data_IF_495196855875
#
_entry.id   IF_495196855875
#
_cell.length_a   1.000
_cell.length_b   1.000
_cell.length_c   1.000
_cell.angle_alpha   90.00
_cell.angle_beta   90.00
_cell.angle_gamma   90.00
#
_symmetry.space_group_name_H-M   'P 1'
#
loop_
_entity.id
_entity.type
_entity.pdbx_description
1 polymer ?
#
# COMPACT_ATOMS: atom_id res chain seq x y z
N UNK A 1 -23.87 0.21 0.86
CA UNK A 1 -22.15 0.04 2.05
C UNK A 1 -21.99 1.72 1.92
N UNK A 2 -21.51 2.14 2.71
CA UNK A 2 -21.30 3.79 2.99
C UNK A 2 -19.50 3.50 3.36
N UNK A 3 -19.02 4.41 2.94
CA UNK A 3 -17.57 4.87 2.61
C UNK A 3 -17.18 6.24 2.99
N UNK A 4 -16.60 5.89 4.38
CA UNK A 4 -15.82 7.89 4.57
C UNK A 4 -14.15 7.47 4.29
N UNK A 5 -14.17 8.38 4.02
CA UNK A 5 -12.60 8.84 3.40
C UNK A 5 -12.04 9.64 4.19
N UNK A 6 -10.53 9.53 5.57
CA UNK A 6 -9.93 10.35 6.12
C UNK A 6 -8.96 10.61 5.94
N UNK A 7 -8.56 12.00 5.94
CA UNK A 7 -6.87 12.74 6.04
C UNK A 7 -6.17 12.04 7.31
N UNK A 8 -4.97 11.48 6.89
CA UNK A 8 -4.54 11.39 8.42
C UNK A 8 -2.74 12.21 8.32
N UNK A 9 -3.05 13.25 9.03
CA UNK A 9 -1.57 14.49 9.22
C UNK A 9 -0.76 13.51 10.21
N UNK A 10 0.53 13.00 10.01
CA UNK A 10 1.20 12.58 11.12
C UNK A 10 1.93 14.10 11.62
N UNK A 11 1.54 13.97 13.01
CA UNK A 11 2.69 15.39 13.57
C UNK A 11 4.37 14.67 13.81
N UNK A 12 4.44 13.94 14.28
CA UNK A 12 5.84 13.15 14.07
C UNK A 12 6.22 11.81 13.65
N UNK A 13 6.81 11.37 13.60
CA UNK A 13 7.81 10.22 13.03
C UNK A 13 6.71 9.17 13.31
N UNK A 14 6.27 7.87 12.60
CA UNK A 14 6.07 6.77 13.12
C UNK A 14 6.58 5.97 12.79
N UNK A 15 6.90 4.72 13.49
CA UNK A 15 6.99 3.76 13.23
C UNK A 15 6.82 2.75 13.17
N UNK A 16 6.20 1.85 12.72
CA UNK A 16 5.52 0.43 12.61
C UNK A 16 6.29 -1.23 12.01
N UNK A 17 6.87 -1.50 12.93
CA UNK A 17 7.43 -2.77 12.97
C UNK A 17 6.46 -4.26 11.93
N UNK A 18 6.64 -4.57 10.75
CA UNK A 18 6.12 -5.36 10.04
C UNK A 18 5.78 -6.92 10.55
N UNK A 19 7.07 -7.25 11.62
CA UNK A 19 6.94 -8.59 12.90
C UNK A 19 7.33 -8.28 14.04
N UNK A 20 7.06 -8.68 15.04
CA UNK A 20 7.79 -9.10 16.05
C UNK A 20 9.01 -9.47 15.82
N UNK A 21 9.68 -8.89 16.21
CA UNK A 21 11.75 -9.06 15.85
C UNK A 21 11.87 -10.07 16.66
N UNK A 22 11.93 -11.31 16.57
CA UNK A 22 13.02 -11.95 17.33
C UNK A 22 14.33 -12.21 17.00
N UNK A 23 15.05 -12.24 15.19
CA UNK A 23 16.15 -11.72 15.01
C UNK A 23 16.08 -10.43 14.41
N UNK A 24 17.12 -9.63 14.94
CA UNK A 24 18.01 -8.85 14.35
C UNK A 24 17.99 -7.65 13.00
N UNK A 25 16.84 -8.11 12.54
CA UNK A 25 16.45 -8.06 10.81
C UNK A 25 14.70 -6.78 11.55
N UNK A 26 14.51 -6.02 11.72
CA UNK A 26 13.35 -5.21 11.55
C UNK A 26 13.29 -4.58 10.56
N UNK A 27 12.21 -4.90 9.71
CA UNK A 27 11.60 -4.34 8.71
C UNK A 27 10.32 -2.98 9.07
N UNK A 28 10.03 -2.35 8.32
CA UNK A 28 8.84 -1.27 9.37
C UNK A 28 7.91 -1.27 7.84
N UNK A 29 6.66 -0.82 8.14
CA UNK A 29 5.92 -0.84 7.11
C UNK A 29 5.71 0.47 7.01
N UNK A 30 5.63 0.72 5.40
CA UNK A 30 5.81 2.01 4.77
C UNK A 30 4.16 2.78 4.66
N UNK A 31 2.93 1.97 5.68
CA UNK A 31 1.89 2.53 5.32
C UNK A 31 1.35 2.24 6.89
N UNK A 32 0.17 2.86 7.22
CA UNK A 32 -0.23 2.14 8.63
C UNK A 32 -1.63 1.66 8.50
N UNK A 33 -1.45 0.56 9.54
CA UNK A 33 -2.46 -0.81 9.04
C UNK A 33 -3.86 0.01 9.59
N UNK A 34 -4.88 -0.77 9.09
CA UNK A 34 -6.45 -0.55 9.35
C UNK A 34 -6.76 -0.95 11.11
N UNK A 35 -5.87 -1.74 11.07
CA UNK A 35 -5.69 -2.22 12.75
C UNK A 35 -4.99 -1.03 14.19
N UNK A 36 -4.43 -0.22 12.99
CA UNK A 36 -3.96 0.50 13.84
C UNK A 36 -5.17 1.93 14.40
N UNK A 37 -5.88 2.01 13.78
CA UNK A 37 -7.07 3.00 13.86
C UNK A 37 -8.04 2.10 14.69
N UNK A 38 -7.93 0.88 14.05
CA UNK A 38 -9.05 0.08 15.46
C UNK A 38 -8.95 0.51 16.42
N UNK A 39 -7.02 0.23 16.96
CA UNK A 39 -6.79 0.34 18.00
C UNK A 39 -6.99 1.90 18.72
N UNK A 40 -7.52 2.77 18.22
CA UNK A 40 -7.18 3.89 18.70
C UNK A 40 -8.84 4.47 18.64
N UNK A 41 -9.70 3.49 18.20
CA UNK A 41 -11.04 4.16 18.85
C UNK A 41 -11.69 2.70 19.65
N UNK A 42 -10.92 2.08 19.46
CA UNK A 42 -10.76 0.61 20.95
C UNK A 42 -10.60 1.25 21.88
N UNK A 43 -9.38 1.90 22.35
CA UNK A 43 -9.04 3.08 23.44
C UNK A 43 -10.06 3.85 24.19
N UNK A 44 -10.78 3.83 23.78
CA UNK A 44 -12.29 4.97 23.59
C UNK A 44 -13.64 3.84 23.97
N UNK A 45 -13.62 2.34 23.94
CA UNK A 45 -13.93 1.52 24.06
C UNK A 45 -15.40 2.13 25.35
N UNK A 46 -15.05 2.53 26.33
CA UNK A 46 -16.06 2.39 27.53
C UNK A 46 -17.08 3.85 27.54
N UNK A 47 -16.57 4.73 25.84
CA UNK A 47 -17.23 5.43 25.53
C UNK A 47 -18.38 5.18 24.87
N UNK A 48 -18.83 4.11 24.55
CA UNK A 48 -19.41 3.61 23.62
C UNK A 48 -20.72 2.96 24.25
N UNK A 49 -22.13 3.22 23.43
CA UNK A 49 -23.07 2.48 23.75
C UNK A 49 -22.97 0.78 23.24
N UNK A 50 -23.42 -0.40 24.51
CA UNK A 50 -23.05 -1.69 24.17
C UNK A 50 -23.68 -2.24 22.49
N UNK A 51 -24.67 -1.30 21.82
CA UNK A 51 -25.07 -1.77 20.55
C UNK A 51 -24.12 -1.18 19.59
N UNK A 52 -23.30 0.22 19.72
CA UNK A 52 -22.25 0.82 19.34
C UNK A 52 -20.89 -0.05 19.17
N UNK A 53 -20.69 -0.55 20.53
CA UNK A 53 -19.70 -0.98 20.49
C UNK A 53 -19.75 -2.76 20.50
N UNK A 54 -20.59 -3.07 19.93
CA UNK A 54 -21.19 -4.21 19.25
C UNK A 54 -21.02 -4.34 17.51
N UNK A 55 -21.69 -3.46 17.25
CA UNK A 55 -21.63 -2.90 15.31
C UNK A 55 -20.10 -2.71 15.53
N UNK A 56 -19.62 -1.76 15.83
CA UNK A 56 -17.97 -1.11 15.60
C UNK A 56 -17.00 -2.38 15.71
N UNK A 57 -17.01 -3.00 16.99
CA UNK A 57 -16.47 -4.09 17.12
C UNK A 57 -16.16 -5.52 16.68
N UNK A 58 -17.29 -6.30 16.68
CA UNK A 58 -17.56 -7.01 17.00
C UNK A 58 -18.57 -7.93 15.93
N UNK A 59 -19.65 -6.56 15.01
CA UNK A 59 -20.48 -7.69 13.77
C UNK A 59 -19.41 -7.44 12.78
N UNK A 60 -18.42 -6.63 12.59
CA UNK A 60 -17.57 -6.72 11.53
C UNK A 60 -18.52 -6.19 10.23
N UNK A 61 -20.04 -5.16 10.36
CA UNK A 61 -19.90 -4.22 9.65
C UNK A 61 -19.50 -3.14 9.09
N UNK A 62 -18.30 -2.54 10.75
CA UNK A 62 -17.45 -1.59 10.05
C UNK A 62 -15.96 -1.98 10.14
N UNK A 63 -15.26 -2.05 8.58
CA UNK A 63 -14.16 -1.99 8.66
C UNK A 63 -12.91 -0.82 8.79
N UNK A 64 -11.81 -0.64 9.13
CA UNK A 64 -11.04 0.31 8.99
C UNK A 64 -9.76 -0.02 8.16
N UNK A 65 -9.79 0.81 6.97
CA UNK A 65 -8.98 0.88 5.70
C UNK A 65 -7.49 0.99 6.06
N UNK A 66 -6.11 0.47 5.58
CA UNK A 66 -4.80 1.01 5.67
C UNK A 66 -4.74 2.45 5.07
N UNK A 67 -4.09 3.09 5.99
CA UNK A 67 -3.73 4.42 5.31
C UNK A 67 -2.52 4.48 4.66
N UNK A 68 -2.52 4.41 3.25
CA UNK A 68 -1.31 4.59 2.75
C UNK A 68 -0.74 5.95 2.06
N UNK A 69 0.48 6.44 1.57
CA UNK A 69 1.09 7.83 1.74
C UNK A 69 0.38 8.46 0.72
N UNK A 70 0.15 9.94 0.93
CA UNK A 70 -0.21 10.66 -0.39
C UNK A 70 0.63 10.62 -1.54
N UNK A 71 0.30 10.91 -2.65
CA UNK A 71 1.31 10.92 -3.79
C UNK A 71 1.75 12.60 -4.35
N UNK A 72 3.13 12.37 -4.13
CA UNK A 72 3.90 13.88 -4.17
C UNK A 72 3.73 14.73 -5.27
N UNK A 73 3.80 13.21 -6.74
CA UNK A 73 3.91 14.35 -7.67
C UNK A 73 2.13 14.91 -8.20
N UNK A 74 1.07 14.32 -7.25
CA UNK A 74 -0.30 15.13 -7.63
C UNK A 74 -1.05 15.26 -5.59
N UNK A 75 -1.00 16.18 -5.10
CA UNK A 75 -1.47 16.05 -3.58
C UNK A 75 -2.83 16.13 -4.00
N UNK A 76 -3.42 15.48 -2.96
CA UNK A 76 -5.10 15.30 -2.79
C UNK A 76 -5.48 13.63 -3.32
N UNK A 77 -4.47 12.83 -4.40
CA UNK A 77 -4.49 11.83 -4.72
C UNK A 77 -4.26 10.31 -3.86
N UNK A 78 -4.80 9.67 -3.56
CA UNK A 78 -4.70 8.49 -3.00
C UNK A 78 -3.58 7.58 -3.30
N UNK A 79 -2.89 7.06 -3.29
CA UNK A 79 -2.01 6.03 -3.81
C UNK A 79 -2.45 4.82 -3.48
N UNK A 80 -2.27 3.46 -4.18
CA UNK A 80 -1.93 2.39 -3.81
C UNK A 80 -0.84 1.71 -4.07
N UNK A 81 -0.83 0.29 -3.03
CA UNK A 81 0.65 -0.28 -2.51
C UNK A 81 0.70 -0.87 -4.25
N UNK A 82 2.09 -1.41 -4.42
CA UNK A 82 2.49 -1.72 -6.05
C UNK A 82 2.06 -2.86 -5.81
N UNK A 83 1.03 -3.68 -6.73
CA UNK A 83 0.91 -5.34 -7.13
C UNK A 83 2.15 -5.97 -6.87
N UNK A 84 1.60 -7.18 -6.63
CA UNK A 84 2.90 -7.92 -7.03
C UNK A 84 2.92 -8.48 -8.31
N UNK A 85 2.17 -8.31 -9.08
CA UNK A 85 2.40 -8.84 -10.76
C UNK A 85 2.66 -7.19 -11.81
N UNK A 86 3.51 -6.50 -10.73
CA UNK A 86 4.25 -5.73 -11.55
C UNK A 86 5.70 -6.23 -11.62
N UNK A 87 6.65 -5.71 -12.75
CA UNK A 87 7.72 -6.27 -13.15
C UNK A 87 8.35 -4.57 -13.40
N UNK A 88 9.69 -4.87 -13.39
CA UNK A 88 10.24 -3.58 -13.90
C UNK A 88 11.81 -4.59 -14.90
N UNK A 89 12.76 -3.95 -15.49
CA UNK A 89 13.97 -4.41 -16.50
C UNK A 89 14.72 -4.39 -15.17
N UNK A 90 15.51 -5.49 -14.58
CA UNK A 90 16.28 -5.20 -13.88
C UNK A 90 17.82 -4.61 -13.19
N UNK A 91 18.13 -3.86 -14.78
CA UNK A 91 18.75 -2.80 -15.17
C UNK A 91 18.23 -1.41 -14.84
N UNK A 92 16.91 -1.43 -14.99
CA UNK A 92 16.68 0.57 -14.76
C UNK A 92 16.23 0.05 -13.44
N UNK A 93 16.00 1.59 -13.28
CA UNK A 93 14.59 1.74 -12.05
C UNK A 93 13.80 1.91 -11.74
N UNK A 94 13.31 1.20 -10.86
CA UNK A 94 11.86 1.06 -10.81
C UNK A 94 10.96 2.05 -11.12
N UNK A 95 11.31 3.37 -11.20
CA UNK A 95 10.16 4.52 -11.28
C UNK A 95 10.22 4.72 -13.05
N UNK A 96 11.51 4.09 -13.95
CA UNK A 96 11.46 4.72 -15.15
C UNK A 96 10.34 3.94 -15.97
N UNK A 97 10.04 2.41 -15.91
CA UNK A 97 9.51 1.48 -16.22
C UNK A 97 8.87 0.55 -15.18
N UNK A 98 7.53 0.22 -15.18
CA UNK A 98 7.00 -0.88 -14.71
C UNK A 98 6.08 -2.00 -15.58
N UNK A 99 6.05 -3.04 -15.34
CA UNK A 99 5.38 -4.10 -16.28
C UNK A 99 4.69 -4.62 -15.68
N UNK A 100 2.99 -5.16 -16.26
CA UNK A 100 2.28 -6.43 -15.89
C UNK A 100 2.94 -7.52 -16.43
N UNK A 101 3.64 -8.75 -15.57
CA UNK A 101 4.32 -9.88 -16.72
C UNK A 101 3.55 -10.58 -16.69
N UNK A 102 2.16 -10.97 -16.84
CA UNK A 102 1.11 -11.67 -17.35
C UNK A 102 0.97 -11.24 -18.75
N UNK A 103 0.91 -10.15 -19.29
CA UNK A 103 0.67 -9.38 -20.63
C UNK A 103 1.93 -9.13 -20.99
N UNK A 104 3.25 -9.42 -20.57
CA UNK A 104 4.53 -9.01 -21.29
C UNK A 104 5.14 -10.23 -21.87
N UNK A 105 5.04 -9.69 -23.34
CA UNK A 105 6.13 -10.40 -24.23
C UNK A 105 7.42 -10.03 -24.19
N UNK A 106 8.08 -10.95 -23.80
CA UNK A 106 9.42 -11.39 -23.63
C UNK A 106 10.46 -11.23 -25.07
N UNK A 107 9.61 -11.67 -26.46
CA UNK A 107 10.37 -12.11 -27.20
C UNK A 107 10.60 -10.25 -27.97
N UNK A 108 9.34 -9.73 -27.83
CA UNK A 108 9.32 -8.32 -28.47
C UNK A 108 10.66 -7.07 -27.61
N UNK A 109 10.84 -7.59 -26.16
CA UNK A 109 12.14 -6.45 -25.68
C UNK A 109 13.15 -7.42 -25.39
N UNK A 110 13.58 -7.29 -26.89
CA UNK A 110 15.01 -8.33 -26.53
C UNK A 110 16.12 -6.95 -26.40
N UNK A 111 17.31 -7.32 -25.23
CA UNK A 111 18.40 -7.04 -25.18
C UNK A 111 19.51 -6.71 -26.50
N UNK A 112 20.46 -5.96 -26.63
CA UNK A 112 21.24 -5.60 -27.50
C UNK A 112 21.65 -6.81 -28.18
N UNK A 113 22.07 -7.37 -27.12
CA UNK A 113 22.43 -8.95 -27.51
C UNK A 113 21.54 -10.16 -27.74
N UNK A 114 20.55 -9.75 -27.97
CA UNK A 114 18.84 -10.73 -28.66
C UNK A 114 18.55 -11.71 -27.53
N UNK A 115 19.35 -11.37 -26.24
CA UNK A 115 18.89 -12.04 -25.12
C UNK A 115 17.48 -11.57 -24.56
N UNK A 116 16.38 -12.57 -24.11
CA UNK A 116 15.32 -11.76 -23.38
C UNK A 116 15.55 -10.63 -22.55
N UNK A 117 14.70 -10.29 -22.24
CA UNK A 117 14.86 -9.15 -20.83
C UNK A 117 15.03 -9.64 -19.62
N UNK A 118 15.70 -9.64 -18.58
CA UNK A 118 15.47 -9.75 -17.18
C UNK A 118 14.93 -8.75 -16.51
N UNK A 119 13.39 -9.58 -15.85
CA UNK A 119 12.60 -8.71 -14.92
C UNK A 119 13.16 -9.11 -13.37
N UNK A 120 12.51 -7.60 -12.51
CA UNK A 120 12.44 -8.13 -11.24
C UNK A 120 11.10 -7.83 -11.11
N UNK A 121 10.85 -8.11 -9.89
CA UNK A 121 9.64 -8.03 -9.16
C UNK A 121 9.17 -6.90 -8.98
N UNK A 122 8.37 -5.59 -8.48
CA UNK A 122 8.05 -5.11 -7.71
C UNK A 122 8.00 -4.74 -6.24
N UNK A 123 8.53 -4.93 -5.18
CA UNK A 123 7.77 -5.59 -4.19
C UNK A 123 7.75 -3.95 -2.62
N UNK A 124 8.52 -2.91 -3.30
CA UNK A 124 7.88 -1.40 -2.58
C UNK A 124 7.53 -0.69 -3.32
N UNK A 125 6.72 0.06 -2.37
CA UNK A 125 6.08 1.51 -3.44
C UNK A 125 4.57 1.32 -3.54
N UNK A 126 4.28 2.85 -3.81
CA UNK A 126 2.74 2.73 -4.40
C UNK A 126 3.13 3.88 -5.75
N UNK A 127 1.69 3.39 -6.34
CA UNK A 127 1.27 4.41 -7.34
C UNK A 127 -0.09 4.57 -7.46
N UNK A 128 -0.16 6.14 -7.84
CA UNK A 128 -1.32 6.74 -7.98
C UNK A 128 -1.81 6.76 -9.56
N UNK A 129 -3.05 6.07 -9.81
CA UNK A 129 -3.34 6.32 -10.93
C UNK A 129 -4.02 8.04 -11.44
N UNK A 130 -3.20 8.40 -12.06
CA UNK A 130 -3.38 9.65 -12.93
C UNK A 130 -4.30 9.22 -14.40
N UNK A 131 -5.54 9.50 -13.96
CA UNK A 131 -6.88 9.62 -15.38
C UNK A 131 -5.99 10.31 -16.46
N UNK A 132 -5.15 9.47 -17.35
CA UNK A 132 -4.33 9.78 -18.42
C UNK A 132 -5.46 10.41 -19.19
N UNK A 133 -5.42 12.04 -19.74
CA UNK A 133 -6.30 12.44 -20.93
C UNK A 133 -5.71 11.47 -22.24
N UNK A 134 -7.02 10.58 -22.44
CA UNK A 134 -6.92 10.01 -23.84
C UNK A 134 -7.13 10.58 -25.12
#
# INVERSE_FOLDING_TARGET
MIRIKFECKLLSDVIINQSAATDGNNSTLDFIPGNSFLGIVASHYAEFSMEDAMTLFHSGKVRFGDAHPESRMKPGFRTLRIPASLYYPKLKSQTDVCYVHHLYDRNKDKQNDGRPQQLKQCRKGFFAFTSGQG
#
